data_IF_027527376607
#
_entry.id   IF_027527376607
#
_cell.length_a   1.000
_cell.length_b   1.000
_cell.length_c   1.000
_cell.angle_alpha   90.00
_cell.angle_beta   90.00
_cell.angle_gamma   90.00
#
_symmetry.space_group_name_H-M   'P 1'
#
loop_
_entity.id
_entity.type
_entity.pdbx_description
1 polymer ?
#
# COMPACT_ATOMS: atom_id res chain seq x y z
N UNK A 1 37.94 -14.60 22.10
CA UNK A 1 36.57 -14.59 22.32
C UNK A 1 35.50 -15.81 21.63
N UNK A 2 34.86 -16.37 21.78
CA UNK A 2 33.60 -17.25 21.03
C UNK A 2 32.90 -16.57 20.32
N UNK A 3 33.42 -16.72 19.11
CA UNK A 3 32.14 -16.12 17.75
C UNK A 3 31.19 -16.51 18.10
N UNK A 4 30.06 -16.22 18.44
CA UNK A 4 28.55 -16.47 19.01
C UNK A 4 28.10 -17.11 18.10
N UNK A 5 27.98 -18.34 17.75
CA UNK A 5 27.51 -19.19 16.11
C UNK A 5 25.93 -19.21 16.08
N UNK A 6 25.30 -18.65 17.50
CA UNK A 6 23.98 -17.98 16.90
C UNK A 6 23.58 -16.56 16.28
N UNK A 7 24.36 -15.79 16.35
CA UNK A 7 24.66 -14.56 16.12
C UNK A 7 25.01 -15.03 14.37
N UNK A 8 26.02 -16.16 13.92
CA UNK A 8 25.94 -16.30 12.50
C UNK A 8 24.95 -17.46 11.88
N UNK A 9 24.40 -17.92 12.77
CA UNK A 9 23.10 -18.30 12.18
C UNK A 9 21.95 -17.52 11.81
N UNK A 10 21.56 -16.27 13.15
CA UNK A 10 21.00 -15.71 12.66
C UNK A 10 21.43 -14.57 11.52
N UNK A 11 22.42 -14.37 10.88
CA UNK A 11 22.43 -13.73 9.78
C UNK A 11 22.56 -14.79 8.42
N UNK A 12 22.40 -15.70 8.76
CA UNK A 12 22.36 -16.78 7.72
C UNK A 12 20.37 -16.95 7.70
N UNK A 13 20.16 -16.43 8.20
CA UNK A 13 18.49 -16.11 7.72
C UNK A 13 17.84 -16.58 6.20
N UNK A 14 17.54 -17.50 5.53
CA UNK A 14 17.57 -17.90 4.55
C UNK A 14 16.63 -16.74 3.83
N UNK A 15 17.21 -15.96 2.91
CA UNK A 15 16.14 -14.42 2.21
C UNK A 15 14.72 -15.73 1.66
N UNK A 16 14.40 -16.81 1.52
CA UNK A 16 13.45 -17.56 1.10
C UNK A 16 12.27 -17.26 2.61
N UNK A 17 13.31 -17.88 3.71
CA UNK A 17 11.81 -17.45 4.61
C UNK A 17 11.42 -16.10 4.90
N UNK A 18 12.67 -15.38 4.97
CA UNK A 18 12.36 -13.71 4.78
C UNK A 18 10.74 -13.34 3.64
N UNK A 19 11.39 -13.59 2.61
CA UNK A 19 10.48 -13.07 1.20
C UNK A 19 8.92 -14.19 1.57
N UNK A 20 9.02 -15.22 2.20
CA UNK A 20 7.58 -16.23 2.24
C UNK A 20 7.15 -15.32 3.50
N UNK A 21 7.47 -14.81 4.52
CA UNK A 21 6.95 -14.55 5.78
C UNK A 21 6.32 -12.94 5.36
N UNK A 22 6.99 -12.08 4.89
CA UNK A 22 7.00 -10.93 3.95
C UNK A 22 5.50 -10.79 2.91
N UNK A 23 5.53 -12.19 2.66
CA UNK A 23 4.36 -11.98 1.49
C UNK A 23 3.60 -12.79 2.12
N UNK A 24 3.48 -13.57 2.85
CA UNK A 24 2.21 -13.95 3.87
C UNK A 24 1.79 -12.90 4.95
N UNK A 25 2.55 -11.72 5.02
CA UNK A 25 2.09 -10.86 5.89
C UNK A 25 1.42 -9.60 5.17
N UNK A 26 1.52 -9.31 4.21
CA UNK A 26 0.96 -8.59 3.16
C UNK A 26 -0.13 -9.49 2.73
N UNK A 27 -0.36 -10.42 2.52
CA UNK A 27 -1.85 -11.25 1.90
C UNK A 27 -2.20 -11.65 3.40
N UNK A 28 -1.89 -11.31 4.39
CA UNK A 28 -2.89 -11.36 5.57
C UNK A 28 -3.39 -9.78 5.69
N UNK A 29 -2.40 -8.66 5.97
CA UNK A 29 -3.01 -7.51 5.77
C UNK A 29 -3.92 -6.94 4.73
N UNK A 30 -3.59 -7.34 3.88
CA UNK A 30 -4.78 -7.24 2.55
C UNK A 30 -5.96 -7.95 3.24
N UNK A 31 -5.63 -9.06 3.11
CA UNK A 31 -7.44 -10.08 3.65
C UNK A 31 -7.73 -8.92 4.56
N UNK A 32 -6.90 -8.56 6.00
CA UNK A 32 -7.81 -8.16 7.10
C UNK A 32 -8.62 -6.64 6.94
N UNK A 33 -8.05 -5.66 5.83
CA UNK A 33 -8.25 -4.96 5.34
C UNK A 33 -9.92 -4.97 4.70
N UNK A 34 -9.25 -5.64 3.59
CA UNK A 34 -10.80 -6.38 2.56
C UNK A 34 -11.94 -6.58 4.14
N UNK A 35 -11.90 -7.19 4.92
CA UNK A 35 -12.95 -7.93 6.11
C UNK A 35 -13.60 -6.38 6.31
N UNK A 36 -12.68 -5.87 6.72
CA UNK A 36 -12.99 -4.63 8.06
C UNK A 36 -13.63 -3.56 6.72
N UNK A 37 -13.06 -3.25 5.55
CA UNK A 37 -13.93 -2.68 4.84
C UNK A 37 -15.39 -3.15 4.31
N UNK A 38 -15.54 -4.44 3.91
CA UNK A 38 -16.59 -5.00 3.64
C UNK A 38 -17.60 -4.68 5.01
N UNK A 39 -16.93 -5.11 6.14
CA UNK A 39 -18.14 -4.78 7.67
C UNK A 39 -18.47 -3.84 7.57
N UNK A 40 -17.90 -2.52 7.22
CA UNK A 40 -17.88 -1.27 7.30
C UNK A 40 -18.88 -0.88 6.17
N UNK A 41 -18.72 -0.77 5.02
CA UNK A 41 -20.03 -0.34 4.16
C UNK A 41 -20.97 -1.53 3.55
N UNK A 42 -20.75 -2.36 4.02
CA UNK A 42 -21.48 -3.81 3.26
C UNK A 42 -20.99 -3.91 1.52
N UNK A 43 -22.22 -3.76 0.34
CA UNK A 43 -21.83 -4.67 -0.58
C UNK A 43 -20.64 -2.98 -1.83
N UNK A 44 -21.14 -2.18 -1.55
CA UNK A 44 -20.89 -0.85 -2.66
C UNK A 44 -21.01 0.47 -1.64
N UNK A 45 -19.46 0.83 -1.27
CA UNK A 45 -18.91 1.62 -1.31
C UNK A 45 -17.63 1.88 -0.46
N UNK A 46 -17.06 2.95 -0.62
CA UNK A 46 -15.71 3.31 0.09
C UNK A 46 -16.14 3.77 1.99
N UNK A 47 -14.85 3.11 2.80
CA UNK A 47 -15.29 3.32 3.96
C UNK A 47 -15.08 4.34 4.54
N UNK A 48 -14.48 5.74 4.11
CA UNK A 48 -13.81 7.20 4.26
C UNK A 48 -14.41 7.61 2.91
N UNK A 49 -14.59 9.23 3.13
CA UNK A 49 -14.73 10.24 2.30
C UNK A 49 -13.69 10.70 1.49
N UNK A 50 -12.60 10.41 2.07
CA UNK A 50 -11.20 10.76 1.22
C UNK A 50 -11.50 9.80 0.29
N UNK A 51 -11.60 8.12 0.31
CA UNK A 51 -11.61 7.95 -0.78
C UNK A 51 -12.89 7.77 -1.69
N UNK A 52 -13.78 8.72 -1.15
CA UNK A 52 -14.77 9.08 -2.35
C UNK A 52 -14.32 9.83 -2.91
N UNK A 53 -13.76 10.56 -2.75
CA UNK A 53 -13.20 12.43 -2.81
C UNK A 53 -12.30 11.74 -3.94
N UNK A 54 -11.31 10.98 -3.84
CA UNK A 54 -10.02 10.89 -4.95
C UNK A 54 -10.71 9.89 -6.04
N UNK A 55 -11.70 8.91 -5.24
CA UNK A 55 -12.26 8.29 -6.76
C UNK A 55 -13.40 9.13 -7.82
N UNK A 56 -13.81 10.14 -7.19
CA UNK A 56 -14.54 11.35 -7.47
C UNK A 56 -13.67 12.28 -8.92
N UNK A 57 -12.59 12.14 -8.51
CA UNK A 57 -11.63 13.34 -9.29
C UNK A 57 -10.76 12.38 -9.91
N UNK A 58 -10.58 11.26 -10.22
CA UNK A 58 -10.43 9.82 -10.57
C UNK A 58 -10.97 10.04 -11.95
N UNK A 59 -12.63 9.69 -11.43
CA UNK A 59 -13.71 9.47 -12.66
C UNK A 59 -13.61 10.70 -13.21
N UNK A 60 -13.37 11.87 -12.93
CA UNK A 60 -14.16 13.33 -13.69
C UNK A 60 -12.37 13.43 -14.42
N UNK A 61 -11.74 13.08 -13.78
CA UNK A 61 -10.28 13.15 -14.81
C UNK A 61 -10.54 12.20 -15.73
N UNK A 62 -10.62 11.13 -15.86
CA UNK A 62 -10.93 10.17 -16.60
C UNK A 62 -12.22 10.54 -17.91
N UNK A 63 -13.38 10.91 -17.53
CA UNK A 63 -14.20 10.90 -18.28
C UNK A 63 -14.22 12.76 -19.05
N UNK A 64 -13.70 13.35 -17.89
CA UNK A 64 -13.84 15.09 -18.49
C UNK A 64 -12.97 15.82 -18.50
N UNK A 65 -11.97 15.13 -18.33
CA UNK A 65 -10.57 15.75 -18.20
C UNK A 65 -10.23 16.87 -16.80
N UNK A 66 -10.86 16.94 -16.22
CA UNK A 66 -10.69 17.67 -15.26
C UNK A 66 -10.25 16.82 -13.66
N UNK A 67 -9.20 17.63 -12.48
CA UNK A 67 -9.44 17.30 -11.27
C UNK A 67 -10.37 17.82 -10.64
N UNK A 68 -11.58 17.83 -10.58
CA UNK A 68 -12.99 18.35 -10.13
C UNK A 68 -13.66 17.19 -9.51
N UNK A 69 -14.66 18.28 -8.32
CA UNK A 69 -16.07 17.11 -7.51
C UNK A 69 -17.15 17.31 -8.67
N UNK A 70 -16.97 17.98 -9.00
CA UNK A 70 -18.36 19.08 -10.24
C UNK A 70 -17.70 19.22 -11.05
N UNK A 71 -18.41 18.69 -12.11
CA UNK A 71 -17.94 19.09 -13.95
C UNK A 71 -17.73 20.72 -14.01
N UNK A 72 -17.39 21.62 -14.52
CA UNK A 72 -17.72 22.62 -14.81
C UNK A 72 -17.42 23.88 -13.51
N UNK A 73 -17.31 23.22 -12.22
CA UNK A 73 -17.45 24.09 -11.02
C UNK A 73 -15.51 23.58 -10.66
N UNK A 74 -14.57 25.22 -10.37
CA UNK A 74 -13.44 24.41 -9.85
C UNK A 74 -13.32 24.39 -8.86
N UNK A 75 -12.49 23.56 -7.94
CA UNK A 75 -12.44 22.81 -7.10
C UNK A 75 -11.23 22.88 -6.76
N UNK A 76 -11.24 22.80 -5.01
CA UNK A 76 -9.45 22.71 -4.40
C UNK A 76 -9.70 21.14 -4.00
N UNK A 77 -9.91 20.47 -4.12
CA UNK A 77 -10.47 19.39 -3.57
C UNK A 77 -9.28 18.09 -3.69
N UNK A 78 -8.60 18.46 -5.02
CA UNK A 78 -7.01 17.66 -5.62
C UNK A 78 -5.73 18.03 -4.37
N UNK A 79 -6.35 17.60 -3.69
CA UNK A 79 -5.02 17.76 -2.32
C UNK A 79 -3.80 16.35 -2.66
N UNK A 80 -3.95 15.21 -3.17
CA UNK A 80 -3.23 14.42 -4.06
C UNK A 80 -3.47 14.33 -5.30
N UNK A 81 -2.83 14.78 -6.70
CA UNK A 81 -3.37 14.97 -7.60
C UNK A 81 -2.61 13.50 -8.58
N UNK A 82 -1.45 13.63 -8.04
CA UNK A 82 -0.82 11.89 -8.65
C UNK A 82 -1.62 10.72 -8.56
N UNK A 83 -2.05 11.12 -6.86
CA UNK A 83 -3.31 9.54 -6.55
C UNK A 83 -4.21 9.72 -7.63
N UNK A 84 -5.04 10.86 -7.61
CA UNK A 84 -6.10 10.60 -8.23
C UNK A 84 -5.54 10.45 -10.20
N UNK A 85 -4.83 10.85 -10.42
CA UNK A 85 -4.32 10.52 -12.09
C UNK A 85 -4.27 8.99 -12.25
N UNK A 86 -3.81 8.13 -10.78
CA UNK A 86 -3.08 7.19 -11.00
C UNK A 86 -4.29 6.00 -10.94
N UNK A 87 -5.56 6.82 -10.03
CA UNK A 87 -6.78 5.96 -10.27
C UNK A 87 -7.77 6.09 -11.21
N UNK A 88 -7.55 7.46 -12.02
CA UNK A 88 -7.72 7.41 -13.27
C UNK A 88 -7.41 6.32 -14.29
N UNK A 89 -6.73 5.78 -14.12
CA UNK A 89 -6.43 4.81 -14.90
C UNK A 89 -7.71 3.17 -15.08
N UNK A 90 -7.74 3.19 -14.03
CA UNK A 90 -9.44 2.24 -13.88
C UNK A 90 -10.39 2.60 -14.57
N UNK A 91 -10.79 3.88 -14.60
CA UNK A 91 -11.62 4.25 -15.31
C UNK A 91 -11.13 4.40 -17.11
N UNK A 92 -10.23 4.66 -17.59
CA UNK A 92 -10.04 4.22 -18.66
C UNK A 92 -10.19 2.93 -19.17
N UNK A 93 -9.52 2.21 -18.42
CA UNK A 93 -9.18 0.76 -18.98
C UNK A 93 -10.52 -0.11 -18.49
N UNK A 94 -11.69 0.75 -17.97
CA UNK A 94 -12.90 -0.33 -17.40
C UNK A 94 -12.66 -1.21 -16.03
N UNK A 95 -11.22 -0.91 -15.57
CA UNK A 95 -11.33 -1.92 -14.30
C UNK A 95 -12.26 -1.46 -13.14
N UNK A 96 -12.36 -2.13 -11.72
CA UNK A 96 -13.32 -1.98 -10.87
C UNK A 96 -12.14 -1.07 -10.08
N UNK A 97 -13.08 -0.02 -9.67
CA UNK A 97 -11.82 1.50 -9.42
C UNK A 97 -11.55 1.18 -7.78
N UNK A 98 -12.38 0.50 -6.97
CA UNK A 98 -12.09 -0.40 -5.99
C UNK A 98 -11.04 -1.38 -5.68
N UNK A 99 -10.93 -1.89 -6.73
CA UNK A 99 -10.10 -3.08 -6.76
C UNK A 99 -8.42 -2.88 -7.28
N UNK A 100 -8.78 -1.60 -8.37
CA UNK A 100 -7.35 -0.88 -8.46
C UNK A 100 -6.72 -0.55 -7.57
N UNK A 101 -8.02 0.39 -6.76
CA UNK A 101 -7.45 1.79 -5.34
C UNK A 101 -6.57 0.71 -4.52
N UNK A 102 -6.67 -0.74 -4.43
CA UNK A 102 -6.18 -1.83 -3.41
C UNK A 102 -4.99 -2.51 -4.11
N UNK A 103 -5.20 -2.37 -5.52
CA UNK A 103 -4.29 -3.30 -5.87
C UNK A 103 -2.87 -2.23 -5.59
N UNK A 104 -3.19 -0.85 -6.57
CA UNK A 104 -1.73 0.13 -6.21
C UNK A 104 -1.82 0.67 -4.58
N UNK A 105 -2.41 0.11 -3.64
CA UNK A 105 -2.17 0.15 -2.13
C UNK A 105 -1.17 -0.47 -1.30
N UNK A 106 -1.51 -2.09 -2.15
CA UNK A 106 -0.20 -2.75 -2.10
C UNK A 106 0.82 -2.63 -2.55
N UNK A 107 1.12 -2.25 -3.78
CA UNK A 107 2.01 -2.24 -4.31
C UNK A 107 2.71 -0.82 -3.94
N UNK A 108 2.19 0.15 -3.41
CA UNK A 108 2.55 0.98 -2.51
C UNK A 108 3.37 0.54 -0.99
N UNK A 109 2.44 -0.46 -0.31
CA UNK A 109 3.00 -1.17 0.66
C UNK A 109 4.38 -1.83 0.45
N UNK A 110 4.31 -2.43 -0.26
CA UNK A 110 5.07 -3.15 -0.78
C UNK A 110 6.44 -2.71 -1.33
N UNK A 111 6.53 -1.67 -2.16
CA UNK A 111 7.32 -0.41 -1.65
C UNK A 111 8.06 -0.11 -1.10
N UNK A 112 7.22 0.72 -0.19
CA UNK A 112 7.29 0.67 1.51
C UNK A 112 8.32 -0.20 2.33
N UNK A 113 7.77 -0.89 2.53
CA UNK A 113 8.62 -2.25 2.99
C UNK A 113 9.79 -2.18 2.63
N UNK A 114 10.04 -2.14 1.53
CA UNK A 114 11.75 -2.43 0.72
C UNK A 114 12.15 -1.38 0.40
N UNK A 115 11.66 -0.43 0.35
CA UNK A 115 12.63 1.00 1.05
C UNK A 115 12.96 0.86 2.39
N UNK A 116 12.12 0.95 3.37
CA UNK A 116 12.46 0.68 4.39
C UNK A 116 13.85 -0.35 4.83
N UNK A 117 13.46 -1.53 4.47
CA UNK A 117 14.49 -2.49 4.46
C UNK A 117 16.32 -1.88 4.13
N UNK A 118 15.68 -1.76 2.76
CA UNK A 118 17.08 -0.74 2.06
C UNK A 118 17.84 0.32 3.22
N UNK A 119 16.96 1.30 3.73
CA UNK A 119 17.59 1.98 4.13
C UNK A 119 17.62 1.80 5.81
N UNK A 120 17.06 0.73 6.54
CA UNK A 120 17.62 0.50 7.46
C UNK A 120 18.99 -0.62 7.43
N UNK A 121 19.10 -0.75 6.35
CA UNK A 121 20.60 -1.81 6.22
C UNK A 121 21.18 -0.68 5.92
N UNK A 122 21.48 0.10 4.87
CA UNK A 122 22.50 1.06 5.06
C UNK A 122 22.87 2.09 6.13
N UNK A 123 21.80 2.59 6.95
CA UNK A 123 21.82 2.84 8.44
C UNK A 123 22.88 2.19 9.09
N UNK A 124 22.23 1.39 9.14
CA UNK A 124 22.39 0.06 10.70
C UNK A 124 23.44 -1.03 10.18
N UNK A 125 23.55 -1.06 8.97
CA UNK A 125 24.57 -2.48 8.43
C UNK A 125 23.61 -3.85 8.99
N UNK A 126 22.82 -3.80 9.83
CA UNK A 126 22.22 -5.42 10.58
C UNK A 126 21.14 -5.85 9.80
N UNK A 127 21.48 -6.79 8.65
CA UNK A 127 20.19 -7.34 8.29
C UNK A 127 19.03 -7.59 9.24
N UNK A 128 19.65 -8.10 10.30
CA UNK A 128 18.22 -8.36 11.18
C UNK A 128 17.30 -7.16 11.43
N UNK A 129 17.82 -6.25 11.58
CA UNK A 129 17.13 -4.85 11.91
C UNK A 129 16.59 -4.55 11.24
N UNK A 130 16.70 -4.63 9.95
CA UNK A 130 16.28 -4.04 8.99
C UNK A 130 15.04 -4.99 7.81
N UNK A 131 15.27 -6.58 8.02
CA UNK A 131 14.41 -7.10 8.09
C UNK A 131 13.06 -6.99 9.04
N UNK A 132 13.22 -6.84 10.47
CA UNK A 132 12.16 -6.68 11.52
C UNK A 132 11.59 -5.08 10.65
N UNK A 133 12.62 -4.14 10.82
CA UNK A 133 12.01 -3.00 10.30
C UNK A 133 10.83 -2.93 8.76
N UNK A 134 10.94 -4.08 8.08
CA UNK A 134 10.34 -4.10 7.07
C UNK A 134 8.86 -5.40 7.37
N UNK A 135 9.76 -5.74 8.57
CA UNK A 135 7.93 -6.22 8.61
C UNK A 135 6.90 -5.84 9.17
N UNK A 136 7.53 -5.16 10.32
CA UNK A 136 6.97 -4.10 11.08
C UNK A 136 6.29 -3.29 10.17
N UNK A 137 6.52 -2.64 9.19
CA UNK A 137 6.17 -1.95 7.69
C UNK A 137 4.89 -2.74 7.29
N UNK A 138 5.20 -3.72 6.72
CA UNK A 138 4.21 -4.74 5.90
C UNK A 138 3.05 -5.48 7.30
N UNK A 139 3.24 -5.30 8.53
CA UNK A 139 2.07 -5.05 9.18
C UNK A 139 1.14 -4.50 9.94
N UNK A 140 1.69 -2.96 9.32
CA UNK A 140 0.96 -1.68 9.37
C UNK A 140 -0.45 -1.55 7.97
N UNK A 141 -1.08 -2.92 8.73
CA UNK A 141 -2.84 -2.96 7.84
C UNK A 141 -3.68 -1.71 7.66
N UNK A 142 -3.28 -0.67 7.73
CA UNK A 142 -4.05 0.95 7.86
C UNK A 142 -3.19 1.21 6.97
N UNK A 143 -2.41 0.69 5.89
CA UNK A 143 -1.40 1.23 4.84
C UNK A 143 -1.99 0.60 3.62
N UNK A 144 -3.22 -0.48 3.56
CA UNK A 144 -3.21 -0.88 2.47
C UNK A 144 -4.80 0.13 1.64
#
# INVERSE_FOLDING_TARGET
MPTNRLVERLNQLDGRWLMATGGALLALTTAGYLAAARAATGAGGVPLDDAWIHQTLARNLAEVGQLVIVAGEPSAAATSPLWSALLAVAYWLELPPLLWAMALGVVCLAGTAAAVYRLSFCLFGHRLLAAAACLVTLAEWRLV
#
